data_IF_114064506011
#
_entry.id   IF_114064506011
#
_cell.length_a   1.000
_cell.length_b   1.000
_cell.length_c   1.000
_cell.angle_alpha   90.00
_cell.angle_beta   90.00
_cell.angle_gamma   90.00
#
_symmetry.space_group_name_H-M   'P 1'
#
loop_
_entity.id
_entity.type
_entity.pdbx_description
1 polymer ?
#
# COMPACT_ATOMS: atom_id res chain seq x y z
N UNK A 1 25.82 46.42 -2.00
CA UNK A 1 25.44 45.33 -2.91
C UNK A 1 26.10 43.82 -3.02
N UNK A 2 25.49 43.20 -2.40
CA UNK A 2 26.08 41.52 -2.57
C UNK A 2 24.92 40.82 -2.45
N UNK A 3 24.64 39.59 -3.63
CA UNK A 3 23.71 39.28 -4.05
C UNK A 3 24.18 37.92 -3.19
N UNK A 4 23.05 37.46 -2.09
CA UNK A 4 22.96 36.23 -0.80
C UNK A 4 22.93 35.49 -1.95
N UNK A 5 23.51 34.75 -2.07
CA UNK A 5 23.16 33.44 -3.24
C UNK A 5 22.31 32.36 -1.80
N UNK A 6 21.25 32.25 -2.34
CA UNK A 6 20.05 31.33 -1.67
C UNK A 6 20.22 29.79 -1.62
N UNK A 7 20.82 29.51 -0.88
CA UNK A 7 21.09 27.62 -0.96
C UNK A 7 19.79 26.92 -0.42
N UNK A 8 18.82 27.40 -1.14
CA UNK A 8 17.50 26.40 -1.40
C UNK A 8 16.95 25.43 -2.53
N UNK A 9 17.56 25.13 -3.31
CA UNK A 9 17.96 24.40 -4.56
C UNK A 9 18.81 23.07 -4.78
N UNK A 10 19.01 22.52 -3.67
CA UNK A 10 19.40 20.96 -4.27
C UNK A 10 19.42 20.11 -3.07
N UNK A 11 18.20 20.17 -2.10
CA UNK A 11 17.75 18.72 -1.39
C UNK A 11 16.55 17.84 -2.16
N UNK A 12 16.38 18.37 -3.81
CA UNK A 12 15.36 17.24 -4.29
C UNK A 12 15.99 15.78 -4.44
N UNK A 13 15.43 14.88 -4.41
CA UNK A 13 15.75 13.48 -4.50
C UNK A 13 17.03 12.73 -4.09
N UNK A 14 17.60 12.51 -2.95
CA UNK A 14 18.08 11.30 -2.69
C UNK A 14 17.39 10.65 -1.90
N UNK A 15 17.33 9.20 -2.02
CA UNK A 15 17.07 8.25 -1.28
C UNK A 15 16.95 8.78 -0.17
N UNK A 16 16.30 9.07 1.34
CA UNK A 16 17.03 9.73 2.83
C UNK A 16 16.89 8.75 3.54
N UNK A 17 16.90 6.85 3.24
CA UNK A 17 17.68 6.13 4.01
C UNK A 17 17.09 4.48 2.76
N UNK A 18 18.04 4.07 2.64
CA UNK A 18 17.89 2.78 1.49
C UNK A 18 16.98 1.56 2.55
N UNK A 19 16.74 1.87 3.85
CA UNK A 19 15.68 1.12 4.36
C UNK A 19 13.92 1.95 4.52
N UNK A 20 14.30 2.98 3.97
CA UNK A 20 12.96 3.52 3.43
C UNK A 20 12.54 2.80 2.00
N UNK A 21 13.43 2.95 1.61
CA UNK A 21 13.12 2.25 -0.51
C UNK A 21 12.79 1.29 -0.24
N UNK A 22 13.72 0.42 0.78
CA UNK A 22 12.90 -1.58 0.56
C UNK A 22 11.54 -1.08 1.33
N UNK A 23 11.16 -0.37 2.46
CA UNK A 23 9.91 -0.62 3.05
C UNK A 23 9.06 0.25 1.96
N UNK A 24 9.38 1.00 1.05
CA UNK A 24 8.68 1.57 0.29
C UNK A 24 8.22 0.41 -1.02
N UNK A 25 8.95 0.11 -1.31
CA UNK A 25 9.07 -1.08 -2.17
C UNK A 25 8.11 -2.10 -1.98
N UNK A 26 8.82 -2.95 -0.65
CA UNK A 26 7.33 -3.82 0.05
C UNK A 26 6.07 -3.97 -0.07
N UNK A 27 5.79 -2.52 0.58
CA UNK A 27 4.64 -2.10 0.88
C UNK A 27 3.86 -1.86 -0.74
N UNK A 28 4.38 -0.80 -1.61
CA UNK A 28 4.42 -0.79 -2.97
C UNK A 28 3.79 -2.52 -3.92
N UNK A 29 4.57 -2.96 -3.90
CA UNK A 29 4.71 -4.60 -4.05
C UNK A 29 3.29 -5.77 -3.12
N UNK A 30 3.00 -5.59 -2.00
CA UNK A 30 1.95 -6.16 -1.17
C UNK A 30 0.79 -5.37 -1.57
N UNK A 31 0.36 -3.36 -1.99
CA UNK A 31 -0.12 -2.68 -2.11
C UNK A 31 -0.74 -3.31 -3.80
N UNK A 32 0.05 -3.52 -4.55
CA UNK A 32 -0.36 -3.84 -6.07
C UNK A 32 -1.03 -5.46 -6.11
N UNK A 33 -0.64 -6.07 -5.27
CA UNK A 33 -0.78 -7.84 -5.47
C UNK A 33 -1.94 -7.84 -4.47
N UNK A 34 -3.12 -7.02 -3.73
CA UNK A 34 -3.76 -7.31 -2.86
C UNK A 34 -4.94 -6.44 -3.65
N UNK A 35 -4.33 -5.77 -4.33
CA UNK A 35 -5.25 -5.09 -5.29
C UNK A 35 -5.74 -5.84 -6.58
N UNK A 36 -4.30 -6.67 -7.10
CA UNK A 36 -5.09 -7.46 -8.61
C UNK A 36 -6.10 -8.64 -7.51
N UNK A 37 -5.83 -9.18 -6.57
CA UNK A 37 -6.11 -10.20 -5.88
C UNK A 37 -7.43 -10.04 -5.73
N UNK A 38 -7.58 -8.38 -5.41
CA UNK A 38 -8.85 -8.08 -4.98
C UNK A 38 -9.90 -7.71 -5.87
N UNK A 39 -9.56 -7.08 -7.19
CA UNK A 39 -10.18 -6.89 -8.29
C UNK A 39 -10.83 -8.43 -8.66
N UNK A 40 -9.64 -9.40 -9.17
CA UNK A 40 -10.12 -10.49 -9.06
C UNK A 40 -10.98 -11.24 -9.07
N UNK A 41 -11.34 -11.40 -7.13
CA UNK A 41 -11.87 -11.72 -6.43
C UNK A 41 -13.72 -11.17 -6.47
N UNK A 42 -13.52 -9.61 -6.73
CA UNK A 42 -14.38 -9.00 -6.39
C UNK A 42 -15.19 -9.69 -7.89
N UNK A 43 -15.07 -10.08 -8.81
CA UNK A 43 -15.26 -10.98 -10.24
C UNK A 43 -16.27 -11.76 -9.88
N UNK A 44 -15.91 -12.71 -8.85
CA UNK A 44 -16.73 -13.53 -8.58
C UNK A 44 -17.08 -13.82 -7.31
N UNK A 45 -17.09 -12.53 -6.14
CA UNK A 45 -17.76 -12.38 -4.96
C UNK A 45 -17.67 -10.96 -5.11
N UNK A 46 -18.79 -10.35 -5.09
CA UNK A 46 -18.76 -8.85 -4.83
C UNK A 46 -18.64 -8.61 -3.91
N UNK A 47 -18.93 -9.12 -2.91
CA UNK A 47 -19.17 -8.66 -1.31
C UNK A 47 -17.63 -8.38 -1.08
N UNK A 48 -16.61 -9.32 -0.97
CA UNK A 48 -14.98 -8.72 -1.22
C UNK A 48 -14.85 -6.89 -1.30
N UNK A 49 -15.27 -6.75 -2.49
CA UNK A 49 -15.12 -5.65 -2.59
C UNK A 49 -15.94 -4.56 -1.67
N UNK A 50 -16.30 -4.95 -0.41
CA UNK A 50 -16.52 -3.70 0.86
C UNK A 50 -14.82 -3.77 1.35
N UNK A 51 -13.77 -4.49 0.80
CA UNK A 51 -12.56 -3.99 1.77
C UNK A 51 -11.50 -3.21 0.88
N UNK A 52 -12.22 -2.44 -0.66
CA UNK A 52 -11.54 -1.74 -0.99
C UNK A 52 -11.77 0.14 -0.14
N UNK A 53 -11.98 0.13 0.65
CA UNK A 53 -11.86 1.02 1.74
C UNK A 53 -10.49 1.16 2.45
N UNK A 54 -10.10 0.11 2.56
CA UNK A 54 -9.44 -0.40 4.04
C UNK A 54 -7.95 -0.55 3.20
N UNK A 55 -7.80 -1.25 2.16
CA UNK A 55 -6.93 -0.93 0.70
C UNK A 55 -6.43 0.48 0.29
N UNK A 56 -7.91 1.56 0.45
CA UNK A 56 -7.34 2.43 0.06
C UNK A 56 -6.67 3.48 1.18
N UNK A 57 -6.76 2.79 2.18
CA UNK A 57 -6.63 3.70 3.66
C UNK A 57 -4.75 3.11 3.33
N UNK A 58 -4.58 2.47 3.06
CA UNK A 58 -3.49 1.47 3.33
C UNK A 58 -2.74 2.27 1.86
N UNK A 59 -3.33 2.65 1.03
CA UNK A 59 -2.82 3.62 -0.24
C UNK A 59 -2.17 4.81 0.14
N UNK A 60 -3.06 5.53 0.94
CA UNK A 60 -3.02 6.85 1.39
C UNK A 60 -2.14 7.29 2.08
N UNK A 61 -1.78 5.90 3.38
CA UNK A 61 -0.90 6.02 4.41
C UNK A 61 0.81 5.68 3.48
N UNK A 62 0.87 4.89 2.52
CA UNK A 62 1.74 4.96 1.39
C UNK A 62 1.88 5.94 0.77
N UNK A 63 0.85 7.00 0.22
CA UNK A 63 1.26 7.73 -0.37
C UNK A 63 1.62 9.23 0.50
N UNK A 64 1.48 8.93 2.23
CA UNK A 64 2.10 10.22 3.22
C UNK A 64 3.02 9.54 3.58
N UNK A 65 4.05 8.78 3.33
CA UNK A 65 5.40 8.28 3.73
C UNK A 65 5.59 7.12 5.19
N UNK A 66 3.95 6.97 5.68
CA UNK A 66 3.95 5.98 6.36
C UNK A 66 3.86 4.39 6.39
N UNK A 67 5.04 3.98 5.41
CA UNK A 67 5.02 2.83 5.33
C UNK A 67 5.04 1.48 6.59
N UNK A 68 5.18 2.30 7.60
CA UNK A 68 4.88 0.92 8.72
C UNK A 68 3.38 0.83 9.16
N UNK A 69 2.89 1.86 8.48
CA UNK A 69 0.95 2.29 9.30
C UNK A 69 0.58 1.13 8.17
N UNK A 70 0.62 1.97 6.89
CA UNK A 70 0.34 1.01 5.83
C UNK A 70 0.95 -0.57 5.79
N UNK A 71 2.05 -0.59 5.77
CA UNK A 71 2.21 -2.60 5.96
C UNK A 71 1.02 -3.17 7.00
N UNK A 72 0.73 -2.28 8.49
CA UNK A 72 -0.32 -2.86 9.23
C UNK A 72 -1.76 -2.84 9.07
N UNK A 73 -1.49 -1.91 8.18
CA UNK A 73 -3.30 -1.88 7.50
C UNK A 73 -3.53 -3.25 6.46
N UNK A 74 -2.44 -2.76 5.65
CA UNK A 74 -2.37 -3.96 4.96
C UNK A 74 -2.63 -5.60 5.47
N UNK A 75 -1.62 -5.94 6.46
CA UNK A 75 -2.04 -7.05 7.37
C UNK A 75 -3.23 -7.25 7.55
N UNK A 76 -3.69 -6.32 8.14
CA UNK A 76 -5.29 -6.54 8.74
C UNK A 76 -6.25 -6.77 6.90
N UNK A 77 -6.18 -5.97 6.38
CA UNK A 77 -7.02 -6.43 4.59
C UNK A 77 -6.73 -7.97 4.69
N UNK A 78 -5.41 -8.26 4.68
CA UNK A 78 -4.41 -9.68 4.35
C UNK A 78 -5.92 -10.87 5.23
N UNK A 79 -5.52 -10.85 6.20
CA UNK A 79 -6.37 -11.31 7.22
C UNK A 79 -7.96 -10.98 7.32
N UNK A 80 -8.17 -10.25 7.08
CA UNK A 80 -9.54 -10.11 6.65
C UNK A 80 -10.01 -10.83 5.29
N UNK A 81 -9.37 -11.22 4.54
CA UNK A 81 -9.20 -11.67 2.65
C UNK A 81 -9.19 -13.24 3.20
N UNK A 82 -8.41 -13.74 4.21
CA UNK A 82 -8.03 -14.78 4.60
C UNK A 82 -9.40 -15.94 5.23
N UNK A 83 -9.95 -15.24 6.37
CA UNK A 83 -11.39 -15.30 6.85
C UNK A 83 -12.33 -15.11 5.42
N UNK A 84 -12.65 -14.30 4.75
CA UNK A 84 -13.16 -14.34 3.86
C UNK A 84 -13.31 -15.52 2.58
N UNK A 85 -11.91 -15.93 2.39
CA UNK A 85 -11.69 -17.01 1.93
C UNK A 85 -12.13 -18.12 2.45
N UNK A 86 -12.12 -18.90 3.91
CA UNK A 86 -12.62 -19.83 4.45
C UNK A 86 -14.52 -19.67 4.22
N UNK A 87 -14.90 -18.71 4.24
CA UNK A 87 -16.70 -18.57 3.89
C UNK A 87 -16.53 -18.82 2.42
N UNK A 88 -16.01 -18.39 1.53
CA UNK A 88 -15.94 -18.45 0.31
C UNK A 88 -14.96 -19.31 -0.49
N UNK A 89 -14.86 -20.65 -0.93
CA UNK A 89 -13.97 -21.43 -1.32
C UNK A 89 -13.75 -21.41 -2.89
N UNK A 90 -14.96 -20.39 -3.69
CA UNK A 90 -14.53 -20.03 -4.83
C UNK A 90 -13.47 -19.05 -4.84
N UNK A 91 -13.00 -18.48 -4.09
CA UNK A 91 -12.18 -16.98 -4.18
C UNK A 91 -10.67 -17.22 -4.57
N UNK A 92 -9.60 -16.57 -5.39
CA UNK A 92 -8.75 -17.23 -6.00
C UNK A 92 -7.65 -16.96 -4.57
N UNK A 93 -6.59 -18.11 -4.85
CA UNK A 93 -5.19 -17.80 -4.22
C UNK A 93 -4.63 -16.27 -4.10
N UNK A 94 -4.47 -16.52 -2.51
CA UNK A 94 -3.53 -15.06 -2.15
C UNK A 94 -2.37 -15.04 -2.97
#
# INVERSE_FOLDING_TARGET
MHPTTNPVLLAATAPRNPADTVSRQEVAGLLEHTYRWLRAASAVVPAVAQTAPALTVAAQLYAAGQYPAARRQLSGVIAMVHQARQAYPALPPL
#
